data_IF_747515197558
#
_entry.id   IF_747515197558
#
_cell.length_a   1.000
_cell.length_b   1.000
_cell.length_c   1.000
_cell.angle_alpha   90.00
_cell.angle_beta   90.00
_cell.angle_gamma   90.00
#
_symmetry.space_group_name_H-M   'P 1'
#
loop_
_entity.id
_entity.type
_entity.pdbx_description
1 polymer ?
#
# COMPACT_ATOMS: atom_id res chain seq x y z
N UNK A 1 16.13 27.80 6.04
CA UNK A 1 15.77 27.16 4.97
C UNK A 1 13.95 27.42 4.49
N UNK A 2 13.93 28.56 3.42
CA UNK A 2 12.46 28.90 2.94
C UNK A 2 12.44 27.50 1.95
N UNK A 3 11.06 27.18 2.67
CA UNK A 3 10.25 25.76 1.95
C UNK A 3 9.46 26.53 1.05
N UNK A 4 9.44 26.66 0.07
CA UNK A 4 8.89 27.35 -1.04
C UNK A 4 7.54 26.04 -1.16
N UNK A 5 6.58 26.25 -1.03
CA UNK A 5 5.46 25.06 -0.95
C UNK A 5 4.64 25.74 -2.18
N UNK A 6 4.38 24.22 -3.25
CA UNK A 6 3.59 25.08 -4.56
C UNK A 6 2.50 24.51 -4.44
N UNK A 7 1.48 24.96 -4.52
CA UNK A 7 0.21 24.67 -4.64
C UNK A 7 -0.74 23.52 -5.89
N UNK A 8 -1.16 22.32 -5.37
CA UNK A 8 -1.36 21.44 -6.55
C UNK A 8 -2.39 22.39 -7.09
N UNK A 9 -2.52 22.39 -8.43
CA UNK A 9 -3.54 23.16 -9.31
C UNK A 9 -5.35 22.41 -9.34
N UNK A 10 -5.91 23.23 -9.62
CA UNK A 10 -7.35 22.85 -9.06
C UNK A 10 -7.80 21.19 -10.34
N UNK A 11 -7.39 21.64 -11.38
CA UNK A 11 -6.88 21.13 -12.66
C UNK A 11 -6.69 19.28 -12.31
N UNK A 12 -5.78 19.65 -11.79
CA UNK A 12 -4.68 18.37 -11.10
C UNK A 12 -5.54 17.35 -10.38
N UNK A 13 -5.95 18.16 -9.41
CA UNK A 13 -6.86 18.08 -8.57
C UNK A 13 -7.73 16.93 -8.30
N UNK A 14 -8.36 17.42 -8.98
CA UNK A 14 -9.39 16.80 -10.04
C UNK A 14 -9.46 15.08 -10.71
N UNK A 15 -8.16 15.27 -10.80
CA UNK A 15 -7.94 14.01 -11.55
C UNK A 15 -6.73 13.34 -10.59
N UNK A 16 -6.40 13.60 -9.95
CA UNK A 16 -6.11 12.29 -9.05
C UNK A 16 -6.74 11.55 -8.27
N UNK A 17 -5.74 10.57 -8.14
CA UNK A 17 -6.74 9.14 -7.76
C UNK A 17 -6.86 9.32 -6.22
N UNK A 18 -6.34 10.53 -5.82
CA UNK A 18 -6.00 10.70 -3.77
C UNK A 18 -5.93 11.56 -3.41
N UNK A 19 -6.63 12.08 -2.20
CA UNK A 19 -6.63 13.63 -1.66
C UNK A 19 -5.63 13.52 -0.60
N UNK A 20 -4.70 14.44 -0.21
CA UNK A 20 -3.66 14.65 0.86
C UNK A 20 -4.79 13.81 2.27
N UNK A 21 -5.60 14.16 2.52
CA UNK A 21 -6.43 13.65 3.86
C UNK A 21 -6.58 11.84 3.33
N UNK A 22 -6.76 11.79 2.37
CA UNK A 22 -6.80 9.96 1.68
C UNK A 22 -5.68 9.78 2.06
N UNK A 23 -4.37 10.21 1.44
CA UNK A 23 -3.18 9.29 1.34
C UNK A 23 -3.13 9.70 2.83
N UNK A 24 -3.24 10.62 3.63
CA UNK A 24 -2.54 9.96 5.23
C UNK A 24 -3.67 9.15 5.92
N UNK A 25 -4.74 9.00 5.59
CA UNK A 25 -5.82 7.71 6.13
C UNK A 25 -5.13 6.06 5.51
N UNK A 26 -4.72 6.48 4.20
CA UNK A 26 -4.26 5.02 3.47
C UNK A 26 -3.06 4.88 4.11
N UNK A 27 -2.00 5.63 4.63
CA UNK A 27 -1.04 5.63 4.88
C UNK A 27 -0.81 4.62 6.55
N UNK A 28 -1.55 5.87 6.80
CA UNK A 28 -1.74 5.37 8.57
C UNK A 28 -1.85 4.18 8.67
N UNK A 29 -3.04 3.52 8.10
CA UNK A 29 -3.34 1.70 8.09
C UNK A 29 -3.01 0.97 7.53
N UNK A 30 -1.55 1.46 6.28
CA UNK A 30 -1.23 0.52 5.90
C UNK A 30 0.32 0.14 6.52
N UNK A 31 0.54 1.26 7.83
CA UNK A 31 1.46 1.05 8.72
C UNK A 31 1.37 0.41 10.07
N UNK A 32 0.03 0.78 10.30
CA UNK A 32 -0.86 0.42 11.39
C UNK A 32 -1.11 -1.18 11.42
N UNK A 33 -2.18 -1.52 10.19
CA UNK A 33 -2.54 -2.33 9.99
C UNK A 33 -1.78 -3.41 8.61
N UNK A 34 -0.70 -3.78 8.85
CA UNK A 34 -0.33 -3.93 7.29
C UNK A 34 -0.83 -4.76 6.77
N UNK A 35 -1.23 -5.97 7.18
CA UNK A 35 -2.17 -7.49 6.82
C UNK A 35 -2.89 -7.19 6.21
N UNK A 36 -4.09 -6.47 6.76
CA UNK A 36 -4.98 -6.20 6.24
C UNK A 36 -5.66 -4.83 4.85
N UNK A 37 -4.55 -4.17 5.16
CA UNK A 37 -4.65 -3.23 3.88
C UNK A 37 -3.87 -3.84 2.92
N UNK A 38 -2.57 -4.33 3.36
CA UNK A 38 -2.21 -5.19 1.41
C UNK A 38 -2.99 -6.44 1.15
N UNK A 39 -3.07 -7.05 1.91
CA UNK A 39 -4.40 -8.37 1.78
C UNK A 39 -5.41 -7.43 0.53
N UNK A 40 -5.83 -6.72 1.08
CA UNK A 40 -7.09 -5.63 0.13
C UNK A 40 -6.69 -4.73 -1.27
N UNK A 41 -5.43 -4.81 -1.11
CA UNK A 41 -4.93 -3.72 -1.94
C UNK A 41 -4.69 -5.03 -3.25
N UNK A 42 -4.11 -6.53 -2.65
CA UNK A 42 -3.71 -7.05 -3.41
C UNK A 42 -4.77 -7.57 -4.12
N UNK A 43 -6.09 -8.07 -3.42
CA UNK A 43 -7.42 -8.60 -3.78
C UNK A 43 -7.73 -7.77 -5.07
N UNK A 44 -7.92 -6.38 -4.88
CA UNK A 44 -8.00 -5.50 -5.74
C UNK A 44 -7.12 -5.63 -7.41
N UNK A 45 -5.73 -5.70 -6.84
CA UNK A 45 -5.35 -5.29 -8.73
C UNK A 45 -4.99 -5.90 -8.99
N UNK A 46 -4.30 -7.22 -8.33
CA UNK A 46 -3.59 -8.56 -9.20
C UNK A 46 -4.45 -9.81 -9.40
N UNK A 47 -4.62 -10.30 -10.50
CA UNK A 47 -5.27 -11.23 -10.61
C UNK A 47 -4.72 -12.77 -9.67
N UNK A 48 -4.98 -13.22 -9.16
CA UNK A 48 -4.07 -14.73 -8.48
C UNK A 48 -4.70 -15.64 -9.24
N UNK A 49 -3.96 -16.60 -9.42
CA UNK A 49 -4.16 -17.93 -9.82
C UNK A 49 -4.16 -18.59 -8.61
N UNK A 50 -3.96 -18.54 -7.67
CA UNK A 50 -4.18 -18.74 -5.85
C UNK A 50 -3.92 -17.96 -5.12
N UNK A 51 -4.80 -17.82 -4.05
CA UNK A 51 -4.71 -16.91 -3.12
C UNK A 51 -3.70 -17.48 -2.20
N UNK A 52 -2.69 -16.19 -1.82
CA UNK A 52 -1.67 -16.34 -0.64
C UNK A 52 -2.58 -17.55 0.91
N UNK A 53 -1.30 -17.83 1.97
CA UNK A 53 -2.10 -18.44 3.02
C UNK A 53 -1.83 -17.10 3.70
N UNK A 54 -0.58 -16.71 3.78
CA UNK A 54 -0.39 -15.19 5.04
C UNK A 54 0.37 -13.99 4.09
N UNK A 55 0.14 -13.06 4.56
CA UNK A 55 0.09 -11.13 3.95
C UNK A 55 2.04 -11.26 4.41
N UNK A 56 1.86 -11.48 5.54
CA UNK A 56 3.08 -10.53 6.01
C UNK A 56 3.67 -11.50 6.76
N UNK A 57 5.10 -11.97 6.65
CA UNK A 57 6.02 -12.45 7.73
C UNK A 57 7.33 -11.80 7.27
N UNK A 58 8.33 -11.03 8.59
CA UNK A 58 9.23 -10.57 8.36
C UNK A 58 9.89 -10.86 10.09
N UNK A 59 11.19 -10.84 9.67
CA UNK A 59 12.32 -10.94 10.80
C UNK A 59 13.58 -10.04 10.30
N UNK A 60 14.16 -8.59 10.58
CA UNK A 60 15.09 -8.12 10.35
C UNK A 60 16.28 -8.52 10.68
N UNK A 61 16.09 -8.82 11.58
CA UNK A 61 17.66 -9.69 12.15
C UNK A 61 18.09 -10.85 11.73
N UNK A 62 17.24 -11.70 10.71
CA UNK A 62 17.22 -12.59 10.33
C UNK A 62 17.51 -12.51 8.83
N UNK A 63 17.04 -10.68 8.30
CA UNK A 63 17.16 -10.89 6.74
C UNK A 63 15.86 -11.49 6.21
N UNK A 64 15.33 -11.71 6.84
CA UNK A 64 13.73 -12.95 6.38
C UNK A 64 12.51 -11.70 6.20
N UNK A 65 12.03 -11.79 5.24
CA UNK A 65 10.66 -10.98 4.68
C UNK A 65 10.10 -11.50 3.59
N UNK A 66 9.01 -12.19 4.50
CA UNK A 66 7.88 -12.93 2.86
C UNK A 66 7.03 -12.23 2.64
N UNK A 67 5.95 -11.75 1.76
CA UNK A 67 5.45 -11.21 1.20
C UNK A 67 4.45 -12.34 0.35
N UNK A 68 3.04 -12.21 0.85
CA UNK A 68 2.02 -13.24 0.16
C UNK A 68 2.05 -14.15 -0.09
N UNK A 69 2.79 -14.85 1.08
CA UNK A 69 3.42 -16.44 1.01
C UNK A 69 2.03 -17.47 0.45
N UNK A 70 2.49 -18.21 -0.21
CA UNK A 70 1.36 -19.79 -0.80
C UNK A 70 0.66 -18.78 -2.09
N UNK A 71 0.77 -17.28 -2.29
CA UNK A 71 0.04 -16.87 -3.44
C UNK A 71 0.52 -17.39 -4.97
N UNK A 72 0.24 -17.40 -6.32
CA UNK A 72 0.08 -17.83 -7.13
C UNK A 72 -0.25 -16.72 -7.99
N UNK A 73 1.08 -16.20 -8.92
CA UNK A 73 0.13 -15.44 -10.12
C UNK A 73 0.90 -15.71 -11.61
N UNK A 74 0.63 -15.47 -12.94
CA UNK A 74 1.17 -15.40 -13.98
C UNK A 74 0.65 -13.98 -15.00
#
# INVERSE_FOLDING_TARGET
MNQESYPISDEFRKRAHITEQRYRDLYKRSVEDPEGFWSEQADRFVSWSGRWKKVLEWDFQKGHVRWFEGGRLN
#
